data_IF_290025726192
#
_entry.id   IF_290025726192
#
_cell.length_a   1.000
_cell.length_b   1.000
_cell.length_c   1.000
_cell.angle_alpha   90.00
_cell.angle_beta   90.00
_cell.angle_gamma   90.00
#
_symmetry.space_group_name_H-M   'P 1'
#
loop_
_entity.id
_entity.type
_entity.pdbx_description
1 polymer ?
#
# COMPACT_ATOMS: atom_id res chain seq x y z
N UNK A 1 1.71 27.59 8.58
CA UNK A 1 0.75 25.71 8.00
C UNK A 1 -0.33 25.72 7.41
N UNK A 2 -0.55 24.50 6.45
CA UNK A 2 -1.06 24.26 5.63
C UNK A 2 -2.19 23.69 6.29
N UNK A 3 -3.60 23.53 6.12
CA UNK A 3 -4.71 23.15 6.74
C UNK A 3 -4.77 21.73 6.10
N UNK A 4 -5.01 20.90 6.28
CA UNK A 4 -5.34 19.48 5.78
C UNK A 4 -6.14 19.32 4.78
N UNK A 5 -7.56 19.94 5.24
CA UNK A 5 -8.42 19.83 4.22
C UNK A 5 -7.58 20.76 2.50
N UNK A 6 -6.80 21.00 2.50
CA UNK A 6 -5.87 21.83 1.66
C UNK A 6 -4.89 20.83 0.57
N UNK A 7 -4.81 19.62 1.47
CA UNK A 7 -3.26 18.87 1.33
C UNK A 7 -4.17 17.29 0.03
N UNK A 8 -3.08 17.41 -0.99
CA UNK A 8 -3.58 16.41 -1.49
C UNK A 8 -2.86 15.24 -2.31
N UNK A 9 -3.30 14.20 -2.58
CA UNK A 9 -2.04 13.56 -3.09
C UNK A 9 -2.82 12.86 -4.37
N UNK A 10 -1.72 12.53 -5.01
CA UNK A 10 -1.85 11.89 -6.38
C UNK A 10 -1.60 10.55 -7.01
N UNK A 11 -2.66 9.65 -7.01
CA UNK A 11 -1.99 8.29 -6.93
C UNK A 11 -1.88 7.77 -8.39
N UNK A 12 -0.44 7.23 -8.59
CA UNK A 12 -0.55 6.78 -10.37
C UNK A 12 -0.44 5.37 -10.17
N UNK A 13 -0.07 4.63 -11.14
CA UNK A 13 0.31 3.07 -11.16
C UNK A 13 1.88 2.90 -11.08
N UNK A 14 1.95 1.77 -9.90
CA UNK A 14 3.28 2.02 -9.74
C UNK A 14 4.45 1.17 -10.63
N UNK A 15 5.28 1.25 -10.37
CA UNK A 15 6.51 0.57 -11.07
C UNK A 15 6.90 -0.95 -10.35
N UNK A 16 6.12 -1.97 -10.65
CA UNK A 16 6.44 -3.20 -9.96
C UNK A 16 7.88 -3.91 -10.49
N UNK A 17 8.37 -3.64 -10.81
CA UNK A 17 10.31 -3.64 -11.31
C UNK A 17 10.74 -3.15 -9.79
N UNK A 18 10.07 -2.11 -9.49
CA UNK A 18 11.06 -1.54 -8.02
C UNK A 18 10.37 -2.02 -6.88
N UNK A 19 9.78 -2.94 -7.00
CA UNK A 19 9.10 -4.06 -5.79
C UNK A 19 9.60 -5.20 -5.84
N UNK A 20 10.12 -5.68 -6.56
CA UNK A 20 10.71 -6.92 -6.32
C UNK A 20 10.78 -7.73 -4.97
N UNK A 21 11.69 -6.70 -4.23
CA UNK A 21 11.82 -7.11 -2.82
C UNK A 21 10.77 -7.62 -2.13
N UNK A 22 9.76 -6.89 -2.78
CA UNK A 22 8.44 -6.91 -1.25
C UNK A 22 8.13 -8.74 -1.47
N UNK A 23 8.19 -9.10 -3.07
CA UNK A 23 7.69 -10.59 -2.94
C UNK A 23 8.94 -11.22 -2.46
N UNK A 24 10.17 -10.91 -2.67
CA UNK A 24 11.35 -11.82 -2.26
C UNK A 24 11.54 -12.35 -0.90
N UNK A 25 10.99 -11.11 0.02
CA UNK A 25 11.77 -11.01 1.30
C UNK A 25 10.83 -10.69 2.24
N UNK A 26 9.76 -10.85 1.72
CA UNK A 26 8.07 -10.62 3.34
C UNK A 26 8.11 -11.74 3.49
N UNK A 27 8.31 -12.64 4.44
CA UNK A 27 8.29 -14.05 4.79
C UNK A 27 6.45 -14.20 5.29
N UNK A 28 5.90 -12.91 5.90
CA UNK A 28 4.21 -12.99 6.26
C UNK A 28 3.42 -13.36 5.19
N UNK A 29 4.07 -12.85 3.91
CA UNK A 29 3.89 -13.09 2.35
C UNK A 29 3.28 -14.40 1.61
N UNK A 30 4.41 -14.94 2.19
CA UNK A 30 5.00 -15.79 1.83
C UNK A 30 3.68 -17.35 1.52
N UNK A 31 3.18 -17.66 2.37
CA UNK A 31 2.21 -18.16 3.07
C UNK A 31 0.79 -17.81 1.40
N UNK A 32 0.33 -16.75 1.86
CA UNK A 32 -0.46 -16.38 0.48
C UNK A 32 0.05 -16.39 -1.16
N UNK A 33 1.12 -16.72 -1.13
CA UNK A 33 1.74 -16.76 -2.55
C UNK A 33 1.60 -18.30 -2.76
N UNK A 34 2.19 -19.16 -1.91
CA UNK A 34 2.06 -20.41 -1.96
C UNK A 34 1.04 -20.51 -1.68
N UNK A 35 -0.43 -20.49 -1.15
CA UNK A 35 -1.89 -20.70 -0.91
C UNK A 35 -2.35 -20.59 -2.60
N UNK A 36 -2.14 -19.45 -2.96
CA UNK A 36 -2.29 -19.42 -4.50
C UNK A 36 -1.76 -19.61 -5.71
N UNK A 37 -0.84 -20.52 -5.41
CA UNK A 37 0.23 -20.76 -6.81
C UNK A 37 0.78 -19.25 -7.46
N UNK A 38 0.93 -18.31 -6.35
CA UNK A 38 1.24 -16.86 -7.16
C UNK A 38 3.00 -17.02 -7.29
N UNK A 39 3.68 -16.30 -8.55
CA UNK A 39 5.22 -15.93 -8.75
C UNK A 39 4.80 -14.84 -9.36
N UNK A 40 6.17 -14.77 -9.69
CA UNK A 40 6.43 -13.24 -9.69
C UNK A 40 6.34 -13.00 -10.93
N UNK A 41 6.37 -13.66 -12.29
CA UNK A 41 6.00 -13.71 -13.63
C UNK A 41 4.23 -13.15 -13.77
N UNK A 42 3.65 -13.74 -13.01
CA UNK A 42 2.21 -13.57 -13.16
C UNK A 42 1.83 -11.80 -12.23
N UNK A 43 2.65 -11.89 -11.13
CA UNK A 43 2.63 -10.29 -10.75
C UNK A 43 2.67 -9.50 -11.64
N UNK A 44 3.80 -9.79 -12.35
CA UNK A 44 4.64 -8.73 -13.34
C UNK A 44 3.47 -8.62 -15.20
N UNK A 45 3.11 -9.96 -15.13
CA UNK A 45 1.78 -9.90 -16.19
C UNK A 45 0.87 -9.17 -16.14
N UNK A 46 -0.19 -9.47 -14.64
CA UNK A 46 -0.89 -9.06 -13.91
C UNK A 46 -0.95 -7.22 -13.78
N UNK A 47 -0.03 -6.74 -13.67
CA UNK A 47 0.03 -5.61 -13.08
C UNK A 47 -0.72 -4.16 -14.43
N UNK A 48 -0.59 -4.97 -15.66
CA UNK A 48 -1.43 -3.88 -16.19
C UNK A 48 -2.41 -4.18 -16.28
N UNK A 49 -3.24 -5.14 -15.48
CA UNK A 49 -4.56 -5.49 -15.93
C UNK A 49 -5.30 -5.01 -14.48
N UNK A 50 -4.54 -4.07 -13.02
CA UNK A 50 -4.79 -3.70 -12.67
C UNK A 50 -5.90 -2.40 -12.91
N UNK A 51 -5.82 -1.48 -11.90
CA UNK A 51 -7.19 -0.32 -12.12
C UNK A 51 -6.82 0.66 -10.56
N UNK A 52 -7.28 1.75 -10.69
CA UNK A 52 -7.05 2.68 -9.03
C UNK A 52 -8.42 2.37 -8.84
N UNK A 53 -8.34 1.71 -7.46
CA UNK A 53 -10.02 1.86 -6.60
C UNK A 53 -10.00 2.40 -5.31
N UNK A 54 -10.10 3.15 -4.77
CA UNK A 54 -10.80 3.76 -3.65
C UNK A 54 -10.61 2.76 -2.37
N UNK A 55 -9.39 2.82 -1.26
CA UNK A 55 -9.77 2.15 0.01
C UNK A 55 -9.33 2.92 1.17
N UNK A 56 -10.90 2.69 1.59
CA UNK A 56 -10.78 3.62 2.91
C UNK A 56 -10.52 3.06 4.04
N UNK A 57 -9.94 3.57 5.17
CA UNK A 57 -9.74 2.57 6.21
C UNK A 57 -10.56 1.77 6.84
N UNK A 58 -10.62 0.86 6.33
CA UNK A 58 -12.07 -0.85 6.17
C UNK A 58 -11.74 -2.00 6.04
N UNK A 59 -10.75 -2.35 6.22
CA UNK A 59 -10.26 -3.78 5.98
C UNK A 59 -10.58 -4.36 5.19
N UNK A 60 -12.01 -3.57 4.19
CA UNK A 60 -12.09 -4.35 2.74
C UNK A 60 -11.76 -3.62 1.77
N UNK A 61 -12.01 -4.64 0.59
CA UNK A 61 -12.16 -3.55 -0.54
C UNK A 61 -12.84 -4.73 -1.67
N UNK A 62 -14.09 -4.21 -2.13
CA UNK A 62 -14.93 -4.87 -2.71
C UNK A 62 -15.61 -5.90 -1.97
N UNK A 63 -15.47 -5.85 -0.68
CA UNK A 63 -16.25 -6.52 0.23
C UNK A 63 -15.34 -7.74 0.55
N UNK A 64 -14.15 -7.77 0.34
CA UNK A 64 -13.08 -8.61 0.48
C UNK A 64 -12.04 -8.12 1.19
N UNK A 65 -11.79 -8.90 2.61
CA UNK A 65 -10.95 -8.19 3.54
C UNK A 65 -9.44 -8.77 3.27
N UNK A 66 -8.47 -7.39 3.02
CA UNK A 66 -7.11 -7.22 2.51
C UNK A 66 -6.68 -7.84 3.56
N UNK A 67 -5.45 -8.67 3.49
CA UNK A 67 -4.61 -9.20 4.14
C UNK A 67 -3.22 -7.91 4.58
N UNK A 68 -3.07 -7.22 5.31
CA UNK A 68 -2.10 -6.44 5.51
C UNK A 68 -1.03 -6.93 6.07
N UNK A 69 0.49 -6.70 5.98
CA UNK A 69 1.64 -6.72 6.97
C UNK A 69 1.26 -6.62 8.20
N UNK A 70 0.56 -5.38 8.38
CA UNK A 70 -0.09 -5.34 10.22
C UNK A 70 -1.45 -5.23 10.29
N UNK A 71 -2.21 -5.63 11.20
CA UNK A 71 -3.35 -6.34 11.27
C UNK A 71 -3.75 -5.10 11.61
N UNK A 72 -3.68 -4.10 11.35
CA UNK A 72 -4.51 -2.62 11.32
C UNK A 72 -3.56 -1.05 11.18
N UNK A 73 -3.84 -0.58 11.36
CA UNK A 73 -3.43 0.77 11.10
C UNK A 73 -2.79 1.09 12.36
N UNK A 74 -3.85 0.79 13.50
CA UNK A 74 -3.32 0.91 14.92
C UNK A 74 -1.72 0.48 15.35
N UNK A 75 -1.82 -0.89 15.05
CA UNK A 75 -0.25 -2.06 14.97
C UNK A 75 0.65 -0.67 14.32
N UNK A 76 0.18 -0.55 12.90
CA UNK A 76 1.64 0.09 12.43
C UNK A 76 1.75 1.09 12.65
N UNK A 77 1.22 2.09 13.41
CA UNK A 77 1.27 3.18 14.19
C UNK A 77 2.16 2.96 15.10
N UNK A 78 2.18 2.20 15.99
CA UNK A 78 3.38 1.16 17.11
C UNK A 78 4.20 1.47 16.45
N UNK A 79 4.40 0.16 15.52
CA UNK A 79 5.57 -0.07 14.65
C UNK A 79 6.09 0.96 14.52
N UNK A 80 5.74 1.70 13.67
CA UNK A 80 6.42 3.41 13.43
C UNK A 80 7.16 3.87 14.68
N UNK A 81 6.63 4.04 15.61
CA UNK A 81 7.14 4.58 16.82
C UNK A 81 8.23 3.54 17.08
N UNK A 82 8.76 2.49 17.31
CA UNK A 82 9.36 1.43 17.96
C UNK A 82 10.17 1.04 16.72
N UNK A 83 10.05 1.55 15.39
CA UNK A 83 10.55 1.23 14.59
C UNK A 83 12.21 1.67 13.98
N UNK A 84 13.45 0.82 13.28
CA UNK A 84 14.32 1.04 13.04
C UNK A 84 14.57 2.76 12.61
N UNK A 85 15.35 3.74 12.60
CA UNK A 85 15.10 4.58 11.49
C UNK A 85 14.86 4.88 10.23
N UNK A 86 15.32 3.76 9.81
CA UNK A 86 15.16 4.00 8.54
C UNK A 86 13.76 3.74 8.20
N UNK A 87 12.79 2.95 8.60
CA UNK A 87 11.26 2.96 8.04
C UNK A 87 10.70 4.58 8.72
N UNK A 88 11.11 5.01 9.49
CA UNK A 88 10.57 6.02 10.04
C UNK A 88 11.24 7.42 9.17
N UNK A 89 11.96 7.17 8.71
CA UNK A 89 12.81 8.14 7.67
C UNK A 89 12.07 8.59 6.57
N UNK A 90 11.64 7.28 6.14
CA UNK A 90 10.97 7.48 4.83
C UNK A 90 9.58 7.53 4.70
N UNK A 91 8.58 7.38 6.18
CA UNK A 91 7.39 8.14 6.14
C UNK A 91 7.71 9.47 6.73
N UNK A 92 8.54 10.20 7.45
CA UNK A 92 8.53 11.09 7.70
C UNK A 92 9.11 12.25 6.90
N UNK A 93 9.79 11.80 5.75
CA UNK A 93 10.34 12.47 4.35
C UNK A 93 8.79 12.40 3.55
N UNK A 94 8.14 11.99 3.49
CA UNK A 94 6.77 11.92 2.98
C UNK A 94 6.07 12.82 2.96
N UNK A 95 6.04 12.89 4.72
CA UNK A 95 5.36 13.38 5.34
C UNK A 95 5.49 14.79 5.56
N UNK A 96 6.76 15.65 5.63
CA UNK A 96 7.59 16.46 5.29
C UNK A 96 6.97 17.18 3.94
N UNK A 97 7.50 16.08 2.93
CA UNK A 97 6.88 16.70 1.20
C UNK A 97 5.54 17.24 1.28
N UNK A 98 4.81 16.23 1.85
CA UNK A 98 3.03 16.84 1.87
C UNK A 98 3.17 18.07 2.52
N UNK A 99 3.31 18.25 3.77
CA UNK A 99 3.34 19.78 4.13
C UNK A 99 3.79 21.30 3.98
N UNK A 100 4.90 20.43 3.32
CA UNK A 100 5.72 21.73 2.57
C UNK A 100 5.21 22.25 1.38
N UNK A 101 4.38 21.00 0.78
CA UNK A 101 4.27 21.47 -0.69
C UNK A 101 2.59 21.28 -0.68
N UNK A 102 2.13 20.93 -0.22
CA UNK A 102 0.80 20.76 0.25
C UNK A 102 0.18 19.88 -1.56
N UNK A 103 0.99 19.39 -1.77
CA UNK A 103 0.51 17.79 -2.84
C UNK A 103 1.55 17.00 -2.80
N UNK A 104 1.21 16.15 -2.87
CA UNK A 104 2.68 14.86 -3.27
C UNK A 104 1.69 13.78 -4.50
N UNK A 105 2.74 13.21 -5.47
CA UNK A 105 2.11 12.08 -6.11
C UNK A 105 2.94 11.23 -6.06
N UNK A 106 2.20 10.08 -5.78
CA UNK A 106 2.73 8.47 -5.27
C UNK A 106 2.46 7.65 -6.09
N UNK A 107 3.05 6.69 -6.16
CA UNK A 107 2.90 5.11 -6.63
C UNK A 107 1.74 4.67 -5.55
N UNK A 108 0.63 4.40 -6.03
CA UNK A 108 -0.28 3.55 -5.53
C UNK A 108 -0.15 2.20 -5.19
N UNK A 109 -0.58 1.97 -3.74
CA UNK A 109 -0.14 0.87 -3.16
C UNK A 109 -0.63 -0.05 -3.68
N UNK A 110 0.00 -1.16 -4.02
CA UNK A 110 -0.50 -2.71 -4.49
C UNK A 110 -1.24 -3.82 -3.59
N UNK A 111 -2.49 -4.02 -4.12
CA UNK A 111 -3.24 -5.06 -3.59
C UNK A 111 -3.40 -6.20 -4.68
N UNK A 112 -3.32 -7.30 -4.42
CA UNK A 112 -3.16 -8.50 -5.26
C UNK A 112 -4.30 -9.29 -4.59
N UNK A 113 -5.56 -9.54 -5.87
CA UNK A 113 -6.80 -10.13 -5.46
C UNK A 113 -6.54 -11.27 -6.11
N UNK A 114 -6.84 -12.89 -5.42
CA UNK A 114 -6.90 -13.83 -6.28
C UNK A 114 -7.46 -14.90 -5.14
N UNK A 115 -8.58 -15.68 -5.82
CA UNK A 115 -9.34 -16.77 -5.65
C UNK A 115 -10.14 -16.10 -4.46
N UNK A 116 -10.84 -14.83 -4.37
CA UNK A 116 -11.59 -14.14 -2.86
C UNK A 116 -10.99 -14.07 -1.66
N UNK A 117 -9.48 -13.73 -1.72
CA UNK A 117 -8.78 -13.63 -1.27
C UNK A 117 -8.12 -12.14 -1.73
N UNK A 118 -7.28 -11.15 -0.77
CA UNK A 118 -6.64 -9.87 -1.12
C UNK A 118 -5.20 -9.46 0.13
N UNK A 119 -4.37 -9.07 -0.82
CA UNK A 119 -2.99 -8.73 0.02
C UNK A 119 -3.03 -7.65 -0.54
N UNK A 120 -1.99 -7.28 0.76
CA UNK A 120 -1.73 -5.61 0.63
C UNK A 120 0.05 -5.88 -0.08
N UNK A 121 1.11 -6.10 -1.20
CA UNK A 121 1.86 -6.37 -1.70
C UNK A 121 2.81 -5.38 -1.53
N UNK A 122 2.12 -3.99 -1.00
CA UNK A 122 3.53 -2.90 -0.92
C UNK A 122 2.10 -1.80 -0.79
N UNK A 123 3.49 -0.97 -0.13
CA UNK A 123 2.68 0.64 0.01
C UNK A 123 1.73 0.91 1.26
N UNK A 124 2.19 -0.31 2.52
CA UNK A 124 1.92 0.01 3.86
C UNK A 124 1.55 1.58 4.54
N UNK A 125 3.19 2.28 4.36
CA UNK A 125 3.47 3.78 4.70
C UNK A 125 2.77 4.61 3.80
N UNK A 126 2.51 3.93 2.66
CA UNK A 126 1.77 5.41 1.66
C UNK A 126 0.03 5.24 1.90
N UNK A 127 -0.58 4.04 2.43
CA UNK A 127 -1.65 3.81 2.93
C UNK A 127 -1.64 4.64 4.68
N UNK A 128 -1.08 4.89 5.18
CA UNK A 128 -1.00 5.48 6.68
C UNK A 128 -0.77 7.20 6.73
N UNK A 129 0.22 7.67 5.70
CA UNK A 129 -0.06 8.22 5.43
C UNK A 129 -1.17 9.50 4.69
N UNK A 130 -1.81 8.62 3.28
CA UNK A 130 -3.54 9.21 3.85
C UNK A 130 -4.63 9.46 4.94
N UNK A 131 -4.57 7.90 5.74
CA UNK A 131 -5.52 7.86 6.37
C UNK A 131 -4.61 8.62 7.74
N UNK A 132 -3.75 8.87 7.95
CA UNK A 132 -3.60 10.07 8.79
C UNK A 132 -3.67 11.32 8.87
N UNK A 133 -3.98 11.78 7.33
CA UNK A 133 -4.59 13.12 7.10
C UNK A 133 -5.95 13.22 6.68
N UNK A 134 -6.46 11.85 7.09
CA UNK A 134 -8.32 11.72 6.78
C UNK A 134 -8.47 11.94 5.22
N UNK A 135 -8.01 11.28 4.47
CA UNK A 135 -7.89 11.26 2.31
C UNK A 135 -7.99 9.67 2.96
N UNK A 136 -8.66 9.29 1.49
CA UNK A 136 -9.20 8.65 0.76
C UNK A 136 -8.06 7.73 -0.29
N UNK A 137 -7.06 6.57 0.25
CA UNK A 137 -6.09 6.97 -0.61
C UNK A 137 -6.62 5.80 -2.04
N UNK A 138 -5.91 5.77 -2.89
CA UNK A 138 -6.56 4.42 -4.01
C UNK A 138 -5.26 3.80 -4.04
N UNK A 139 -5.94 2.66 -4.05
CA UNK A 139 -4.41 1.55 -4.38
C UNK A 139 -4.98 0.80 -6.01
N UNK A 140 -3.58 0.44 -6.44
CA UNK A 140 -3.66 -0.52 -7.64
C UNK A 140 -3.96 -2.15 -7.47
N UNK A 141 -5.32 -1.90 -7.91
CA UNK A 141 -5.85 -3.46 -7.99
C UNK A 141 -5.44 -4.04 -8.62
N UNK A 142 -4.59 -5.53 -8.78
CA UNK A 142 -4.37 -6.20 -9.22
C UNK A 142 -5.19 -7.80 -9.57
N UNK A 143 -6.28 -8.13 -10.60
CA UNK A 143 -6.54 -9.42 -10.29
C UNK A 143 -5.59 -10.58 -10.47
N UNK A 144 -5.45 -11.27 -10.32
CA UNK A 144 -4.22 -12.49 -10.15
C UNK A 144 -5.67 -13.92 -10.34
N UNK A 145 -6.05 -14.27 -11.44
CA UNK A 145 -6.78 -15.92 -11.23
C UNK A 145 -8.53 -15.44 -11.46
#
# INVERSE_FOLDING_TARGET
MRSTSSLTIKWVKPDITAEQWEFDRHPDKQEFYLRHNITWEQILSGIDAGRLVPYPRSERINGIPVALSYSSYDDYARYLAKAKRGYRRNYSLMEDALQRQGALTLPAPIILQCNGEALLFSGYRRLCLAWNYGMVPYVWLVPLG
#
